data_IF_613317698875
#
_entry.id   IF_613317698875
#
_cell.length_a   1.000
_cell.length_b   1.000
_cell.length_c   1.000
_cell.angle_alpha   90.00
_cell.angle_beta   90.00
_cell.angle_gamma   90.00
#
_symmetry.space_group_name_H-M   'P 1'
#
loop_
_entity.id
_entity.type
_entity.pdbx_description
1 polymer ?
#
# COMPACT_ATOMS: atom_id res chain seq x y z
N UNK A 1 -52.30 -2.10 3.72
CA UNK A 1 -52.80 -1.25 4.38
C UNK A 1 -52.48 0.25 4.14
N UNK A 2 -54.11 1.01 3.64
CA UNK A 2 -54.38 2.04 3.20
C UNK A 2 -53.68 2.99 1.98
N UNK A 3 -54.16 3.05 1.02
CA UNK A 3 -53.58 3.29 -0.31
C UNK A 3 -53.78 4.92 -0.34
N UNK A 4 -52.99 6.18 -0.45
CA UNK A 4 -53.98 7.16 -1.42
C UNK A 4 -53.44 8.10 -2.85
N UNK A 5 -54.43 7.88 -3.67
CA UNK A 5 -54.60 8.07 -4.58
C UNK A 5 -55.22 9.84 -5.11
N UNK A 6 -54.71 10.73 -5.06
CA UNK A 6 -55.44 11.99 -5.65
C UNK A 6 -54.86 12.58 -7.05
N UNK A 7 -56.70 12.89 -8.23
CA UNK A 7 -56.69 12.60 -9.67
C UNK A 7 -57.01 14.17 -9.68
N UNK A 8 -56.38 14.80 -10.65
CA UNK A 8 -57.26 15.90 -11.88
C UNK A 8 -56.65 15.81 -12.80
N UNK A 9 -57.98 15.81 -14.14
CA UNK A 9 -57.27 15.14 -16.00
C UNK A 9 -56.77 16.70 -16.29
N UNK A 10 -56.52 16.21 -17.40
CA UNK A 10 -56.71 17.00 -18.71
C UNK A 10 -56.00 16.09 -20.09
N UNK A 11 -56.02 15.77 -20.81
CA UNK A 11 -56.10 15.49 -22.25
C UNK A 11 -54.46 15.01 -22.43
N UNK A 12 -54.75 13.80 -22.98
CA UNK A 12 -53.30 13.06 -23.83
C UNK A 12 -53.06 11.85 -23.53
N UNK A 13 -53.14 10.86 -24.30
CA UNK A 13 -52.58 9.52 -24.33
C UNK A 13 -51.25 9.18 -24.00
N UNK A 14 -50.43 9.70 -22.44
CA UNK A 14 -48.80 9.46 -22.29
C UNK A 14 -48.52 8.38 -21.72
N UNK A 15 -48.47 6.93 -23.00
CA UNK A 15 -48.10 5.67 -22.32
C UNK A 15 -46.60 6.43 -21.27
N UNK A 16 -46.72 6.15 -20.02
CA UNK A 16 -45.47 5.89 -19.28
C UNK A 16 -44.93 4.66 -19.36
N UNK A 17 -43.61 3.96 -19.97
CA UNK A 17 -43.30 3.33 -19.54
C UNK A 17 -42.51 2.90 -18.52
N UNK A 18 -42.62 2.12 -17.26
CA UNK A 18 -41.38 2.46 -16.19
C UNK A 18 -40.24 1.62 -16.56
N UNK A 19 -39.52 2.27 -17.23
CA UNK A 19 -38.29 1.80 -17.00
C UNK A 19 -37.88 1.13 -15.48
N UNK A 20 -37.92 0.08 -15.06
CA UNK A 20 -37.33 -0.77 -14.17
C UNK A 20 -35.65 -0.87 -14.52
N UNK A 21 -35.02 0.07 -14.39
CA UNK A 21 -33.22 -0.37 -14.69
C UNK A 21 -32.95 -0.66 -13.34
N UNK A 22 -33.45 -2.35 -13.27
CA UNK A 22 -32.49 -3.30 -12.37
C UNK A 22 -31.14 -2.99 -13.18
N UNK A 23 -29.75 -1.90 -12.42
CA UNK A 23 -29.23 -1.72 -12.72
C UNK A 23 -28.50 -3.40 -13.32
N UNK A 24 -27.93 -3.64 -14.35
CA UNK A 24 -27.21 -4.87 -14.88
C UNK A 24 -26.22 -5.02 -13.66
N UNK A 25 -26.13 -6.46 -12.91
CA UNK A 25 -24.81 -6.32 -12.58
C UNK A 25 -23.77 -6.47 -13.77
N UNK A 26 -22.69 -5.49 -13.82
CA UNK A 26 -21.71 -5.33 -14.45
C UNK A 26 -20.76 -6.81 -14.66
N UNK A 27 -21.19 -7.47 -16.03
CA UNK A 27 -20.78 -8.73 -16.24
C UNK A 27 -19.07 -8.94 -15.33
N UNK A 28 -18.86 -9.68 -14.63
CA UNK A 28 -17.46 -9.62 -14.01
C UNK A 28 -16.97 -10.66 -14.87
N UNK A 29 -15.56 -10.11 -15.43
CA UNK A 29 -14.70 -10.73 -16.58
C UNK A 29 -14.85 -12.23 -16.48
N UNK A 30 -15.39 -12.40 -17.69
CA UNK A 30 -15.37 -14.18 -17.62
C UNK A 30 -13.74 -15.02 -17.45
N UNK A 31 -14.04 -16.11 -16.44
CA UNK A 31 -13.10 -16.35 -16.18
C UNK A 31 -12.01 -17.18 -16.76
N UNK A 32 -12.56 -17.44 -17.94
CA UNK A 32 -11.89 -17.70 -19.39
C UNK A 32 -11.14 -16.42 -20.17
N UNK A 33 -11.71 -15.34 -19.95
CA UNK A 33 -10.84 -14.10 -20.09
C UNK A 33 -9.99 -13.54 -18.91
N UNK A 34 -10.28 -14.18 -17.34
CA UNK A 34 -8.98 -13.76 -16.55
C UNK A 34 -7.58 -14.56 -17.12
N UNK A 35 -6.96 -13.58 -17.54
CA UNK A 35 -5.47 -13.81 -17.78
C UNK A 35 -4.78 -14.90 -16.47
N UNK A 36 -3.72 -16.00 -17.40
CA UNK A 36 -3.43 -17.04 -16.13
C UNK A 36 -2.72 -15.97 -15.40
N UNK A 37 -3.06 -15.59 -14.12
CA UNK A 37 -1.21 -15.15 -13.63
C UNK A 37 -0.66 -15.97 -13.12
N UNK A 38 0.82 -16.06 -13.87
CA UNK A 38 1.86 -16.93 -14.12
C UNK A 38 2.20 -16.64 -12.38
N UNK A 39 3.30 -18.05 -11.94
CA UNK A 39 3.89 -18.17 -10.44
C UNK A 39 4.97 -16.38 -10.12
N UNK A 40 4.39 -15.38 -9.57
CA UNK A 40 5.09 -13.99 -9.69
C UNK A 40 6.87 -14.53 -9.14
N UNK A 41 7.49 -13.89 -10.21
CA UNK A 41 9.03 -14.20 -10.35
C UNK A 41 9.85 -13.19 -9.40
N UNK A 42 9.10 -11.92 -8.53
CA UNK A 42 9.46 -11.06 -8.05
C UNK A 42 10.06 -11.31 -6.48
N UNK A 43 11.08 -10.67 -5.56
CA UNK A 43 10.84 -10.91 -4.40
C UNK A 43 10.13 -9.81 -3.71
N UNK A 44 10.06 -10.01 -2.45
CA UNK A 44 9.40 -9.25 -0.89
C UNK A 44 9.95 -8.74 0.01
N UNK A 45 10.39 -7.39 -0.40
CA UNK A 45 10.90 -6.50 0.90
C UNK A 45 9.95 -6.69 1.92
N UNK A 46 10.59 -6.96 3.22
CA UNK A 46 9.98 -6.80 4.64
C UNK A 46 11.19 -6.45 5.64
N UNK A 47 9.65 -5.82 6.77
CA UNK A 47 10.72 -5.62 7.96
C UNK A 47 10.62 -6.64 9.43
N UNK A 48 11.53 -6.72 10.14
CA UNK A 48 11.63 -8.01 10.98
C UNK A 48 12.49 -7.27 12.39
N UNK A 49 12.35 -7.38 13.10
CA UNK A 49 13.09 -6.52 14.03
C UNK A 49 13.54 -5.52 14.16
N UNK A 50 13.07 -4.47 13.22
CA UNK A 50 13.51 -3.01 12.70
C UNK A 50 14.65 -3.18 11.52
N UNK A 51 15.10 -4.29 11.04
CA UNK A 51 15.93 -4.03 9.75
C UNK A 51 15.06 -4.66 8.60
N UNK A 52 15.87 -4.56 7.54
CA UNK A 52 15.08 -4.59 6.29
C UNK A 52 15.40 -6.09 5.63
N UNK A 53 14.68 -6.54 4.91
CA UNK A 53 15.16 -8.32 4.91
C UNK A 53 14.37 -8.20 3.02
N UNK A 54 14.88 -9.44 2.42
CA UNK A 54 14.11 -9.32 1.18
C UNK A 54 14.08 -10.88 1.39
N UNK A 55 12.93 -11.43 0.83
CA UNK A 55 13.24 -12.82 0.03
C UNK A 55 12.32 -13.17 -0.98
N UNK A 56 12.37 -14.80 -1.42
CA UNK A 56 11.44 -14.40 -2.91
C UNK A 56 9.88 -14.45 -2.25
N UNK A 57 9.17 -14.77 -3.55
CA UNK A 57 7.72 -14.64 -3.27
C UNK A 57 6.74 -15.93 -2.71
N UNK A 58 7.55 -17.53 -2.64
CA UNK A 58 8.04 -18.08 -2.13
C UNK A 58 7.50 -18.60 -0.57
N UNK A 59 8.69 -17.15 0.03
CA UNK A 59 9.25 -17.13 1.58
C UNK A 59 10.52 -17.70 1.44
N UNK A 60 10.84 -18.43 0.61
CA UNK A 60 12.81 -19.05 1.27
C UNK A 60 13.51 -17.90 0.68
N UNK A 61 14.67 -18.22 0.66
CA UNK A 61 16.02 -17.54 0.54
C UNK A 61 15.86 -15.89 1.18
N UNK A 62 15.74 -15.80 2.33
CA UNK A 62 15.78 -14.56 2.91
C UNK A 62 16.70 -14.21 3.30
N UNK A 63 16.98 -13.12 3.09
CA UNK A 63 18.39 -12.57 3.75
C UNK A 63 17.91 -11.15 4.45
N UNK A 64 18.95 -10.49 5.10
CA UNK A 64 19.03 -9.41 5.91
C UNK A 64 19.67 -8.52 4.68
N UNK A 65 19.06 -7.03 3.70
CA UNK A 65 19.77 -6.06 3.31
C UNK A 65 20.23 -5.19 3.75
N UNK A 66 19.47 -4.97 5.59
CA UNK A 66 20.07 -3.86 5.88
C UNK A 66 20.22 -3.83 7.63
N UNK A 67 21.25 -3.73 8.36
CA UNK A 67 20.85 -3.84 9.77
C UNK A 67 20.54 -2.18 9.68
N UNK A 68 19.42 -1.89 10.40
CA UNK A 68 18.73 -0.26 10.49
C UNK A 68 19.03 -0.63 11.56
N UNK A 69 17.85 -1.45 12.82
CA UNK A 69 17.08 -1.43 14.04
C UNK A 69 16.37 -0.70 14.48
N UNK A 70 15.82 0.27 13.78
CA UNK A 70 14.48 1.08 13.96
C UNK A 70 13.60 1.46 12.61
N UNK A 71 13.88 0.85 11.54
CA UNK A 71 12.79 0.53 10.64
C UNK A 71 11.57 0.82 10.66
N UNK A 72 10.78 1.95 10.19
CA UNK A 72 9.19 1.70 10.36
C UNK A 72 8.07 1.54 10.18
N UNK A 73 8.57 0.47 8.98
CA UNK A 73 7.98 -0.58 8.18
C UNK A 73 7.03 0.03 7.02
N UNK A 74 7.50 1.24 6.88
CA UNK A 74 7.19 2.07 5.55
C UNK A 74 8.67 1.81 4.76
N UNK A 75 7.72 1.34 3.51
CA UNK A 75 9.34 0.79 2.47
C UNK A 75 8.88 1.22 0.73
N UNK A 76 9.65 0.97 -0.12
CA UNK A 76 9.18 1.17 -1.71
C UNK A 76 9.86 0.41 -2.02
N UNK A 77 10.03 -0.43 -3.06
CA UNK A 77 10.72 -1.08 -3.95
C UNK A 77 11.51 0.09 -5.28
N UNK A 78 12.69 0.15 -5.69
CA UNK A 78 13.40 1.10 -6.98
C UNK A 78 12.55 0.16 -7.86
N UNK A 79 12.38 0.73 -9.23
CA UNK A 79 11.77 0.07 -10.96
C UNK A 79 12.53 -0.91 -10.87
N UNK A 80 14.20 -0.74 -10.89
CA UNK A 80 15.55 -1.52 -11.07
C UNK A 80 15.17 -3.05 -10.55
N UNK A 81 14.66 -3.41 -8.89
CA UNK A 81 14.97 -4.19 -8.45
C UNK A 81 15.56 -4.02 -7.87
N UNK A 82 16.78 -3.34 -7.56
CA UNK A 82 18.02 -3.11 -6.95
C UNK A 82 18.08 -2.68 -5.56
N UNK A 83 17.24 -1.96 -5.50
CA UNK A 83 17.02 -0.86 -4.32
C UNK A 83 15.78 -0.61 -3.86
N UNK A 84 16.08 -0.32 -2.46
CA UNK A 84 14.44 -0.27 -1.49
C UNK A 84 14.36 1.15 -0.80
N UNK A 85 13.76 1.94 -0.75
CA UNK A 85 13.11 3.03 -0.34
C UNK A 85 12.97 2.29 0.82
N UNK A 86 13.57 2.75 2.20
CA UNK A 86 12.42 2.54 3.79
C UNK A 86 12.63 4.42 4.70
N UNK A 87 11.52 4.10 5.19
CA UNK A 87 11.83 4.72 6.47
C UNK A 87 12.10 4.60 7.91
N UNK A 88 13.09 4.94 8.73
CA UNK A 88 13.37 5.52 10.07
C UNK A 88 12.91 5.88 11.06
N UNK A 89 12.44 5.45 12.16
CA UNK A 89 11.80 6.24 13.59
C UNK A 89 12.83 6.51 14.30
N UNK A 90 13.47 8.03 13.83
CA UNK A 90 13.94 8.37 15.41
C UNK A 90 13.26 9.25 16.34
N UNK A 91 13.36 9.26 17.52
CA UNK A 91 12.86 10.40 18.59
C UNK A 91 14.05 11.40 18.86
N UNK A 92 13.63 12.91 19.00
CA UNK A 92 13.63 13.82 19.34
C UNK A 92 13.56 14.17 20.46
N UNK A 93 13.98 14.85 21.95
CA UNK A 93 13.74 15.81 22.79
C UNK A 93 13.10 16.72 22.68
N UNK A 94 12.62 17.73 22.52
CA UNK A 94 12.32 19.18 22.25
C UNK A 94 12.30 19.95 23.41
N UNK A 95 13.30 20.52 24.18
CA UNK A 95 12.87 21.68 25.12
C UNK A 95 13.21 22.96 25.07
N UNK A 96 11.89 23.66 24.87
CA UNK A 96 11.47 25.19 24.51
C UNK A 96 11.41 26.02 25.98
N UNK A 97 11.24 26.98 26.24
CA UNK A 97 10.87 27.75 26.90
C UNK A 97 10.11 27.07 27.56
N UNK A 98 9.90 27.74 29.84
CA UNK A 98 9.10 26.84 30.25
C UNK A 98 8.42 25.47 30.58
N UNK A 99 9.39 24.97 30.45
CA UNK A 99 9.51 23.65 30.12
C UNK A 99 8.67 23.02 29.42
N UNK A 100 8.14 23.56 28.15
CA UNK A 100 7.41 23.20 27.25
C UNK A 100 8.38 21.80 25.98
N UNK A 101 7.94 21.45 25.43
CA UNK A 101 8.52 20.36 24.43
C UNK A 101 8.03 18.90 24.56
N UNK A 102 9.34 18.52 25.09
CA UNK A 102 9.40 16.32 25.11
C UNK A 102 9.50 15.77 23.57
N UNK A 103 9.29 14.64 24.02
CA UNK A 103 9.60 13.14 23.17
C UNK A 103 8.68 13.86 21.74
N UNK A 104 9.35 13.94 20.49
CA UNK A 104 8.51 13.81 19.25
C UNK A 104 9.10 12.91 17.77
N UNK A 105 8.79 12.22 17.57
CA UNK A 105 8.82 11.49 16.23
C UNK A 105 8.94 12.01 15.24
N UNK A 106 10.79 11.51 15.20
CA UNK A 106 11.30 11.96 13.49
C UNK A 106 11.56 10.84 12.36
N UNK A 107 11.00 11.49 10.98
CA UNK A 107 11.25 10.24 10.38
C UNK A 107 12.14 10.69 9.03
N UNK A 108 12.73 9.55 8.52
CA UNK A 108 14.08 10.17 7.28
C UNK A 108 14.08 9.14 7.03
N UNK A 109 14.01 9.39 5.26
CA UNK A 109 14.45 8.44 4.27
C UNK A 109 15.78 7.55 4.13
N UNK A 110 15.37 6.78 3.91
CA UNK A 110 16.97 5.51 3.48
C UNK A 110 17.13 5.09 2.01
N UNK A 111 17.67 4.63 1.38
CA UNK A 111 18.15 3.82 0.09
C UNK A 111 19.39 2.83 0.76
N UNK A 112 18.26 1.08 0.93
CA UNK A 112 19.26 0.48 0.68
C UNK A 112 19.39 -0.09 -0.41
N UNK A 113 20.80 -0.90 -0.42
CA UNK A 113 21.21 -1.23 -1.90
C UNK A 113 21.36 -3.36 -1.91
N UNK A 114 20.42 -3.91 -2.16
CA UNK A 114 20.16 -5.02 -2.38
C UNK A 114 21.67 -6.34 -2.49
N UNK A 115 22.09 -5.77 -3.72
CA UNK A 115 23.90 -6.14 -3.80
C UNK A 115 25.10 -5.94 -2.76
N UNK A 116 24.56 -5.20 -1.85
CA UNK A 116 25.41 -4.87 -0.76
C UNK A 116 25.63 -5.87 -0.18
N UNK A 117 23.99 -6.55 0.11
CA UNK A 117 23.76 -7.67 1.21
C UNK A 117 24.54 -9.38 0.79
N UNK A 118 24.47 -9.17 -0.24
CA UNK A 118 25.29 -10.19 -1.00
C UNK A 118 26.68 -10.36 -0.84
N UNK A 119 27.53 -9.01 -0.68
CA UNK A 119 28.81 -8.86 -0.39
C UNK A 119 28.98 -8.85 1.53
N UNK A 120 27.95 -8.81 1.83
CA UNK A 120 27.64 -8.62 3.46
C UNK A 120 28.46 -7.13 4.06
N UNK A 121 28.20 -5.88 3.17
CA UNK A 121 28.57 -4.66 3.37
C UNK A 121 27.11 -4.13 3.89
N UNK A 122 26.25 -4.56 3.40
CA UNK A 122 24.81 -4.05 3.97
C UNK A 122 24.82 -2.67 3.79
N UNK A 123 24.94 -2.22 2.81
CA UNK A 123 25.11 -0.36 2.23
C UNK A 123 23.85 0.40 1.77
N UNK A 124 23.87 1.54 2.79
CA UNK A 124 22.47 2.50 2.78
C UNK A 124 23.37 3.58 3.03
N UNK A 125 21.75 4.55 2.48
CA UNK A 125 22.28 6.14 2.81
C UNK A 125 21.32 6.71 3.02
N UNK A 126 21.15 7.93 3.54
CA UNK A 126 20.11 9.02 4.22
C UNK A 126 19.88 9.75 2.92
N UNK A 127 18.68 9.91 2.68
CA UNK A 127 18.25 10.91 1.66
C UNK A 127 18.12 12.45 2.51
N UNK A 128 17.04 12.45 3.47
CA UNK A 128 16.53 13.56 3.93
C UNK A 128 17.04 13.12 5.47
#
# INVERSE_FOLDING_TARGET
>A
MKKYIGLLILGGWFSFALVHGQGSPTPKLPADKAGQIGAPLGKIAFIREGDLWVMDWDGKNQFKVVAAQNADGRLSWAPDNKRVAFVRRGTVDLKGPDNLGGQHRVYDIFIGFIDSARTNTNWWYRVT
#
